data_IF_958890040143
#
_entry.id   IF_958890040143
#
_cell.length_a   1.000
_cell.length_b   1.000
_cell.length_c   1.000
_cell.angle_alpha   90.00
_cell.angle_beta   90.00
_cell.angle_gamma   90.00
#
_symmetry.space_group_name_H-M   'P 1'
#
loop_
_entity.id
_entity.type
_entity.pdbx_description
1 polymer ?
#
# COMPACT_ATOMS: atom_id res chain seq x y z
N UNK A 1 -20.05 22.17 -7.17
CA UNK A 1 -17.95 21.82 -7.48
C UNK A 1 -18.50 20.19 -6.92
N UNK A 2 -18.39 19.22 -7.29
CA UNK A 2 -18.35 17.75 -6.36
C UNK A 2 -16.90 17.89 -5.41
N UNK A 3 -17.30 17.78 -4.26
CA UNK A 3 -15.94 18.07 -3.11
C UNK A 3 -15.10 16.73 -3.62
N UNK A 4 -13.69 17.24 -4.00
CA UNK A 4 -12.82 16.49 -4.36
C UNK A 4 -12.85 15.68 -2.86
N UNK A 5 -12.36 14.41 -3.56
CA UNK A 5 -12.43 13.18 -2.63
C UNK A 5 -10.77 13.11 -2.26
N UNK A 6 -10.30 13.78 -0.68
CA UNK A 6 -9.32 13.88 -0.71
C UNK A 6 -8.92 12.85 0.78
N UNK A 7 -7.92 11.68 0.76
CA UNK A 7 -7.66 11.05 1.78
C UNK A 7 -6.20 11.16 1.99
N UNK A 8 -6.12 11.33 3.34
CA UNK A 8 -4.39 11.36 3.42
C UNK A 8 -4.00 10.10 4.68
N UNK A 9 -3.10 10.13 4.56
CA UNK A 9 -3.01 8.85 5.60
C UNK A 9 -0.94 8.92 5.32
N UNK A 10 -0.19 8.28 6.84
CA UNK A 10 1.28 8.45 6.72
C UNK A 10 1.52 7.07 7.02
N UNK A 11 3.27 6.66 6.90
CA UNK A 11 3.79 5.91 7.11
C UNK A 11 4.43 5.94 8.98
N UNK A 12 3.60 6.56 9.33
CA UNK A 12 4.70 6.92 10.78
C UNK A 12 4.28 5.51 11.90
N UNK A 13 2.89 4.65 11.36
CA UNK A 13 2.75 3.51 11.83
C UNK A 13 3.68 2.44 11.72
N UNK A 14 4.47 2.44 10.48
CA UNK A 14 5.03 0.90 9.45
C UNK A 14 6.27 1.57 10.24
N UNK A 15 7.07 2.68 10.35
CA UNK A 15 8.31 3.41 10.49
C UNK A 15 9.24 2.38 11.12
N UNK A 16 8.83 2.05 12.59
CA UNK A 16 9.62 1.44 13.43
C UNK A 16 9.83 -0.14 12.48
N UNK A 17 9.07 -0.63 11.60
CA UNK A 17 9.37 -1.76 10.95
C UNK A 17 10.57 -1.62 9.41
N UNK A 18 10.08 -0.15 9.21
CA UNK A 18 11.16 0.37 7.68
C UNK A 18 12.42 0.94 8.08
N UNK A 19 13.82 -0.05 7.82
CA UNK A 19 14.74 0.20 8.31
C UNK A 19 15.50 0.90 7.46
N UNK A 20 15.22 0.91 6.29
CA UNK A 20 15.96 1.28 5.36
C UNK A 20 15.47 2.65 5.05
N UNK A 21 14.31 3.16 5.25
CA UNK A 21 13.59 4.94 5.23
C UNK A 21 13.78 5.46 6.20
N UNK A 22 14.64 6.24 6.09
CA UNK A 22 14.87 7.81 7.55
C UNK A 22 13.95 8.60 7.37
N UNK A 23 13.40 8.93 6.47
CA UNK A 23 11.95 9.89 6.34
C UNK A 23 10.06 9.51 6.11
N UNK A 24 9.24 10.35 6.72
CA UNK A 24 8.36 9.22 6.58
C UNK A 24 8.01 9.62 5.88
N UNK A 25 7.06 9.07 5.38
CA UNK A 25 6.11 9.01 3.84
C UNK A 25 4.80 9.70 4.28
N UNK A 26 4.20 10.75 3.51
CA UNK A 26 2.40 11.04 3.56
C UNK A 26 1.90 10.89 2.37
N UNK A 27 0.84 9.70 2.22
CA UNK A 27 -0.02 9.73 1.23
C UNK A 27 -1.25 10.64 1.12
N UNK A 28 -1.01 10.92 -0.46
CA UNK A 28 -2.38 11.96 -0.63
C UNK A 28 -2.63 11.09 -1.72
N UNK A 29 -4.00 10.71 -1.57
CA UNK A 29 -4.80 10.73 -2.83
C UNK A 29 -6.45 11.04 -2.70
N UNK A 30 -6.51 11.60 -4.69
CA UNK A 30 -7.24 12.78 -4.86
C UNK A 30 -7.55 12.34 -5.78
N UNK A 31 -8.60 13.32 -6.71
CA UNK A 31 -9.49 12.88 -7.50
C UNK A 31 -8.01 13.77 -8.86
N UNK A 32 -7.73 12.78 -10.12
CA UNK A 32 -6.61 12.97 -10.74
C UNK A 32 -6.84 14.87 -11.39
N UNK A 33 -8.21 15.50 -11.35
CA UNK A 33 -8.17 16.65 -11.87
C UNK A 33 -7.42 17.92 -10.46
N UNK A 34 -7.75 17.05 -9.49
CA UNK A 34 -6.87 17.93 -8.49
C UNK A 34 -5.24 17.89 -7.83
N UNK A 35 -5.19 16.60 -8.66
CA UNK A 35 -3.37 16.83 -8.49
C UNK A 35 -2.42 17.81 -8.62
N UNK A 36 -2.51 18.51 -10.12
CA UNK A 36 -1.44 19.66 -10.67
C UNK A 36 -1.83 21.03 -9.24
N UNK A 37 -3.10 21.16 -8.65
CA UNK A 37 -3.42 22.28 -7.64
C UNK A 37 -2.73 21.67 -6.32
N UNK A 38 -3.18 20.56 -5.96
CA UNK A 38 -2.47 19.95 -4.72
C UNK A 38 -0.68 19.91 -4.71
N UNK A 39 -0.10 19.76 -5.87
CA UNK A 39 1.31 19.54 -5.83
C UNK A 39 2.15 21.26 -5.84
N UNK A 40 1.25 21.89 -6.56
CA UNK A 40 1.39 23.64 -6.57
C UNK A 40 1.29 23.75 -4.94
N UNK A 41 0.34 23.61 -4.38
CA UNK A 41 -0.16 24.63 -3.25
C UNK A 41 1.10 23.58 -2.49
N UNK A 42 1.25 22.63 -2.27
CA UNK A 42 2.01 21.64 -1.05
C UNK A 42 3.57 21.75 -1.45
N UNK A 43 3.97 22.36 -2.63
CA UNK A 43 5.75 22.64 -3.10
C UNK A 43 5.63 24.02 -2.54
N UNK A 44 4.66 25.53 -1.90
CA UNK A 44 4.75 26.30 -2.24
C UNK A 44 4.84 26.43 -0.47
N UNK A 45 3.50 25.78 0.23
CA UNK A 45 3.64 26.24 1.47
C UNK A 45 4.98 24.91 2.61
N UNK A 46 4.88 24.12 1.53
CA UNK A 46 5.96 22.79 2.12
C UNK A 46 7.24 22.77 1.61
N UNK A 47 8.19 23.65 1.61
CA UNK A 47 9.00 23.59 0.16
C UNK A 47 10.25 22.84 1.07
N UNK A 48 10.34 22.51 2.18
CA UNK A 48 11.20 21.60 2.72
C UNK A 48 10.67 19.83 2.47
N UNK A 49 9.71 19.60 1.93
CA UNK A 49 8.94 18.50 1.79
C UNK A 49 9.25 17.61 0.25
N UNK A 50 9.19 16.23 0.44
CA UNK A 50 9.94 15.31 -1.06
C UNK A 50 8.32 15.44 -2.11
N UNK A 51 8.24 16.13 -2.89
CA UNK A 51 6.53 15.83 -3.63
C UNK A 51 7.02 15.01 -4.47
N UNK A 52 6.41 13.88 -4.95
CA UNK A 52 6.06 12.64 -5.59
C UNK A 52 4.58 12.49 -6.35
N UNK A 53 4.76 12.83 -7.45
CA UNK A 53 2.99 12.46 -8.18
C UNK A 53 3.06 11.83 -9.09
N UNK A 54 2.25 10.86 -9.49
CA UNK A 54 1.95 9.56 -9.88
C UNK A 54 0.63 9.58 -11.08
N UNK A 55 0.58 9.36 -12.08
CA UNK A 55 -0.56 9.11 -12.95
C UNK A 55 -0.73 8.10 -13.78
N UNK A 56 0.07 6.99 -13.74
CA UNK A 56 0.66 6.20 -14.45
C UNK A 56 2.12 6.38 -15.07
N UNK A 57 2.30 7.53 -14.91
CA UNK A 57 3.95 8.15 -15.90
C UNK A 57 5.17 8.12 -14.21
N UNK A 58 6.27 8.06 -14.37
CA UNK A 58 7.62 7.94 -13.68
C UNK A 58 7.36 8.84 -13.10
N UNK A 59 7.44 9.16 -11.30
CA UNK A 59 7.33 9.78 -10.92
C UNK A 59 8.06 11.73 -10.82
N UNK A 60 7.11 12.28 -10.61
CA UNK A 60 8.55 13.76 -11.09
C UNK A 60 8.86 13.78 -9.64
N UNK A 61 9.99 13.75 -10.03
CA UNK A 61 11.44 13.94 -8.19
C UNK A 61 11.73 15.30 -8.38
N UNK A 62 11.30 16.23 -7.79
CA UNK A 62 11.17 17.33 -7.40
C UNK A 62 12.38 17.24 -6.00
N UNK A 63 13.40 17.19 -6.64
CA UNK A 63 14.77 17.25 -5.42
C UNK A 63 15.22 18.71 -4.67
N UNK A 64 15.01 18.69 -3.73
CA UNK A 64 15.12 19.72 -2.78
C UNK A 64 15.94 19.21 -1.76
N UNK A 65 17.26 20.24 -1.23
CA UNK A 65 18.12 19.75 0.01
C UNK A 65 17.30 19.60 0.66
N UNK A 66 17.48 18.56 2.35
CA UNK A 66 17.50 18.56 3.13
C UNK A 66 15.58 18.82 3.81
N UNK A 67 15.29 17.65 3.62
CA UNK A 67 13.56 17.47 3.47
C UNK A 67 13.10 16.62 4.85
N UNK A 68 12.08 17.01 5.58
CA UNK A 68 11.77 16.38 6.66
C UNK A 68 10.49 15.28 6.61
N UNK A 69 10.04 14.96 5.41
CA UNK A 69 9.18 13.95 5.20
C UNK A 69 8.87 14.06 3.39
N UNK A 70 8.93 12.79 3.08
CA UNK A 70 8.35 12.58 1.51
C UNK A 70 6.99 13.01 1.16
N UNK A 71 5.74 13.48 0.56
CA UNK A 71 4.67 12.96 0.03
C UNK A 71 4.30 12.83 -1.04
N UNK A 72 3.38 11.54 -0.78
CA UNK A 72 3.40 11.39 -2.06
C UNK A 72 1.74 11.25 -2.57
N UNK A 73 1.80 11.36 -3.61
CA UNK A 73 0.09 12.29 -4.28
C UNK A 73 -0.19 11.14 -5.23
N UNK A 74 -1.49 9.98 -5.10
CA UNK A 74 -1.79 9.55 -6.20
C UNK A 74 -3.16 9.84 -6.74
N UNK A 75 -3.51 9.26 -8.27
CA UNK A 75 -4.78 9.52 -8.13
C UNK A 75 -5.20 8.57 -7.73
N UNK A 76 -6.24 8.91 -6.67
CA UNK A 76 -7.39 7.99 -6.71
C UNK A 76 -8.24 7.35 -7.59
N UNK A 77 -8.96 5.77 -7.40
CA UNK A 77 -10.10 5.43 -8.46
C UNK A 77 -11.14 5.79 -7.89
N UNK A 78 -11.85 6.67 -8.34
CA UNK A 78 -12.66 6.96 -8.04
C UNK A 78 -13.87 6.28 -6.87
N UNK A 79 -13.94 7.01 -5.47
CA UNK A 79 -13.94 6.58 -4.04
C UNK A 79 -15.52 5.97 -4.44
N UNK A 80 -16.56 5.23 -4.10
CA UNK A 80 -17.90 5.49 -4.08
C UNK A 80 -18.27 6.02 -2.21
N UNK A 81 -19.14 6.54 -2.07
CA UNK A 81 -19.39 7.34 -0.92
C UNK A 81 -19.23 6.58 0.38
N UNK A 82 -19.28 5.20 0.60
CA UNK A 82 -18.80 4.68 1.92
C UNK A 82 -17.50 4.09 2.02
N UNK A 83 -16.90 4.39 1.24
CA UNK A 83 -15.25 4.57 1.23
C UNK A 83 -15.09 6.29 1.52
N UNK A 84 -15.56 7.25 1.61
CA UNK A 84 -14.97 8.57 1.67
C UNK A 84 -15.32 8.75 3.10
N UNK A 85 -16.22 7.82 3.80
CA UNK A 85 -16.41 8.17 4.97
C UNK A 85 -15.17 7.42 6.29
N UNK A 86 -14.28 8.00 6.63
CA UNK A 86 -13.14 7.53 7.78
C UNK A 86 -12.17 8.99 7.71
N UNK A 87 -11.98 9.38 8.83
CA UNK A 87 -10.65 10.65 9.01
C UNK A 87 -9.66 10.21 8.69
N UNK A 88 -8.99 8.57 8.65
CA UNK A 88 -7.72 7.97 8.85
C UNK A 88 -8.39 6.45 8.46
N UNK A 89 -7.21 6.40 7.22
CA UNK A 89 -7.41 4.70 6.68
C UNK A 89 -7.00 3.68 7.99
N UNK A 90 -7.45 2.25 7.99
CA UNK A 90 -7.13 1.70 8.86
C UNK A 90 -5.82 1.17 8.43
N UNK A 91 -4.52 0.38 9.25
CA UNK A 91 -3.51 0.36 8.78
C UNK A 91 -3.51 -1.54 7.93
N UNK A 92 -4.18 -2.18 8.13
CA UNK A 92 -4.54 -2.77 6.92
C UNK A 92 -5.02 -2.11 5.37
N UNK A 93 -5.78 -1.40 5.66
CA UNK A 93 -5.55 -0.71 4.04
C UNK A 93 -4.40 0.25 3.59
N UNK A 94 -3.79 0.65 4.62
CA UNK A 94 -2.28 1.52 4.26
C UNK A 94 -1.74 0.80 3.70
N UNK A 95 -1.64 -0.69 4.19
CA UNK A 95 -0.47 -1.83 3.79
C UNK A 95 -1.06 -2.75 2.59
N UNK A 96 -2.00 -2.76 1.92
CA UNK A 96 -2.77 -3.26 1.23
C UNK A 96 -2.59 -2.11 -0.36
N UNK A 97 -2.69 -1.18 0.46
CA UNK A 97 -2.76 0.63 -0.71
C UNK A 97 -0.86 0.31 -1.16
N UNK A 98 -0.10 0.37 -0.11
CA UNK A 98 1.25 0.11 -0.60
C UNK A 98 1.85 -0.78 -1.07
N UNK A 99 1.45 -2.23 -1.16
CA UNK A 99 1.72 -3.40 -2.05
C UNK A 99 1.26 -3.02 -3.22
N UNK A 100 0.15 -2.64 -3.41
CA UNK A 100 -0.60 -2.04 -4.78
C UNK A 100 -0.06 -1.12 -5.43
N UNK A 101 0.16 0.23 -4.89
CA UNK A 101 0.82 1.17 -5.28
C UNK A 101 2.59 0.57 -6.06
N UNK A 102 3.28 -0.18 -5.06
CA UNK A 102 4.13 -0.64 -5.29
C UNK A 102 4.88 -1.47 -6.50
N UNK A 103 3.45 -2.08 -6.40
CA UNK A 103 3.47 -3.69 -7.38
C UNK A 103 3.56 -2.65 -8.86
N UNK A 104 2.67 -1.58 -9.03
CA UNK A 104 2.55 -0.70 -10.14
C UNK A 104 3.57 0.49 -10.18
N UNK A 105 4.48 0.63 -9.52
CA UNK A 105 5.86 1.24 -9.90
C UNK A 105 5.71 2.93 -9.37
N UNK A 106 4.67 3.05 -8.46
CA UNK A 106 4.27 4.40 -8.41
C UNK A 106 4.73 4.96 -7.17
N UNK A 107 5.61 3.78 -5.94
CA UNK A 107 5.70 4.53 -5.04
C UNK A 107 7.64 4.68 -4.64
N UNK A 108 7.91 5.23 -3.91
CA UNK A 108 9.69 5.58 -3.81
C UNK A 108 10.03 4.43 -3.36
N UNK A 109 9.54 3.61 -2.73
CA UNK A 109 10.12 2.10 -2.08
C UNK A 109 9.88 1.38 -2.56
N UNK A 110 11.17 0.15 -2.74
CA UNK A 110 10.99 -1.11 -3.58
C UNK A 110 9.81 -2.08 -2.58
N UNK A 111 9.60 -2.52 -3.88
CA UNK A 111 8.35 -3.66 -3.57
C UNK A 111 9.12 -4.53 -2.50
N UNK A 112 10.41 -5.31 -2.80
CA UNK A 112 11.26 -6.16 -1.21
C UNK A 112 11.22 -5.13 -0.23
N UNK A 113 11.19 -3.43 -0.28
CA UNK A 113 10.95 -3.43 1.47
C UNK A 113 9.50 -3.48 1.87
N UNK A 114 8.34 -3.25 1.20
CA UNK A 114 7.45 -3.86 1.55
C UNK A 114 6.67 -4.95 1.60
N UNK A 115 6.82 -6.20 1.27
CA UNK A 115 7.12 -7.18 1.32
C UNK A 115 7.27 -7.50 2.61
N UNK A 116 8.91 -7.47 2.97
CA UNK A 116 9.29 -7.31 4.08
C UNK A 116 8.42 -6.90 5.69
N UNK A 117 7.85 -5.43 4.72
CA UNK A 117 7.07 -5.02 6.05
C UNK A 117 5.73 -6.10 6.49
N UNK A 118 5.11 -6.67 5.35
CA UNK A 118 4.22 -7.21 5.15
C UNK A 118 3.95 -8.78 6.25
N UNK A 119 5.65 -8.99 6.16
CA UNK A 119 5.97 -10.11 6.62
C UNK A 119 5.90 -10.00 7.77
N UNK A 120 6.59 -8.91 8.47
CA UNK A 120 6.59 -8.43 9.50
C UNK A 120 5.26 -8.69 10.31
N UNK A 121 4.44 -7.15 9.29
CA UNK A 121 3.16 -7.27 10.39
C UNK A 121 2.16 -8.54 10.54
N UNK A 122 1.94 -9.71 9.51
CA UNK A 122 1.51 -10.68 9.84
C UNK A 122 2.17 -11.53 10.49
N UNK A 123 3.07 -11.32 11.18
CA UNK A 123 4.19 -12.69 11.89
C UNK A 123 3.84 -12.07 13.43
N UNK A 124 3.77 -10.71 13.77
CA UNK A 124 3.36 -10.01 14.53
C UNK A 124 2.03 -9.82 15.44
N UNK A 125 1.35 -9.18 14.73
CA UNK A 125 -0.35 -9.30 14.69
C UNK A 125 -1.44 -10.15 14.88
N UNK A 126 -0.63 -11.25 13.91
CA UNK A 126 -1.71 -12.28 14.51
C UNK A 126 -3.07 -12.13 13.23
N UNK A 127 -4.24 -13.18 13.64
CA UNK A 127 -5.23 -13.46 12.39
C UNK A 127 -5.95 -12.08 12.44
N UNK A 128 -6.56 -11.82 13.45
CA UNK A 128 -7.74 -10.98 13.86
C UNK A 128 -7.49 -9.84 12.31
N UNK A 129 -6.17 -9.48 11.65
CA UNK A 129 -5.84 -8.63 10.78
C UNK A 129 -5.60 -9.18 9.72
N UNK A 130 -5.52 -10.47 9.90
CA UNK A 130 -5.65 -10.99 8.12
C UNK A 130 -6.67 -10.34 7.27
N UNK A 131 -8.20 -11.22 8.29
CA UNK A 131 -9.25 -11.38 7.28
C UNK A 131 -9.47 -9.75 7.11
N UNK A 132 -9.19 -8.63 7.73
CA UNK A 132 -9.37 -7.23 7.25
C UNK A 132 -8.58 -6.86 6.30
N UNK A 133 -6.76 -7.26 6.40
CA UNK A 133 -5.84 -7.56 4.94
C UNK A 133 -6.98 -8.03 4.08
N UNK A 134 -7.38 -9.36 3.99
CA UNK A 134 -7.68 -10.18 3.11
C UNK A 134 -8.97 -9.45 2.33
N UNK A 135 -10.28 -8.58 2.84
CA UNK A 135 -11.21 -7.98 2.42
C UNK A 135 -10.60 -6.82 1.69
N UNK A 136 -9.64 -5.90 2.42
CA UNK A 136 -9.10 -4.70 1.09
C UNK A 136 -8.65 -5.05 0.12
N UNK A 137 -7.46 -6.67 0.13
CA UNK A 137 -7.03 -6.85 -0.70
C UNK A 137 -7.56 -7.21 -2.44
N UNK A 138 -9.37 -7.76 -1.86
CA UNK A 138 -9.80 -8.07 -2.64
C UNK A 138 -10.15 -7.13 -3.62
N UNK A 139 -10.19 -5.53 -3.20
CA UNK A 139 -10.45 -4.35 -3.96
C UNK A 139 -9.94 -4.10 -4.45
N UNK A 140 -8.32 -4.45 -3.98
CA UNK A 140 -8.02 -3.85 -4.88
C UNK A 140 -6.69 -5.14 -6.01
N UNK A 141 -8.04 -6.56 -6.28
CA UNK A 141 -7.91 -7.53 -6.86
C UNK A 141 -6.35 -8.31 -6.34
N UNK A 142 -5.72 -8.02 -5.32
CA UNK A 142 -4.66 -8.82 -4.64
C UNK A 142 -4.76 -9.88 -4.01
N UNK A 143 -6.41 -10.19 -3.84
CA UNK A 143 -6.70 -11.16 -3.09
C UNK A 143 -6.15 -12.53 -3.00
N UNK A 144 -5.72 -12.69 -4.58
CA UNK A 144 -4.80 -14.06 -4.60
C UNK A 144 -3.93 -13.79 -4.00
N UNK A 145 -2.96 -12.96 -3.78
CA UNK A 145 -1.54 -12.48 -3.56
C UNK A 145 -1.53 -12.94 -1.96
N UNK A 146 -2.19 -12.32 -1.36
CA UNK A 146 -2.42 -12.15 -0.24
C UNK A 146 -2.82 -13.62 0.62
N UNK A 147 -3.35 -14.78 0.24
CA UNK A 147 -3.56 -15.89 0.34
C UNK A 147 -2.48 -16.50 0.31
N UNK A 148 -1.94 -16.40 -0.99
CA UNK A 148 -0.47 -17.14 -1.46
C UNK A 148 0.49 -16.57 -0.15
N UNK A 149 0.89 -15.52 0.05
CA UNK A 149 1.58 -15.17 0.81
C UNK A 149 1.33 -15.63 2.41
N UNK A 150 0.11 -15.52 2.85
CA UNK A 150 -0.65 -16.19 4.08
C UNK A 150 -0.07 -17.71 4.54
N UNK A 151 -0.26 -18.59 3.10
CA UNK A 151 0.03 -20.21 3.49
C UNK A 151 1.59 -19.88 3.03
N UNK A 152 2.20 -19.17 2.81
CA UNK A 152 3.83 -19.55 2.58
C UNK A 152 4.57 -19.32 4.13
N UNK A 153 3.61 -17.50 4.72
CA UNK A 153 3.91 -17.95 6.23
C UNK A 153 3.55 -19.03 7.18
N UNK A 154 2.64 -19.17 7.14
CA UNK A 154 2.02 -20.38 7.70
C UNK A 154 2.97 -21.80 7.70
N UNK A 155 3.47 -22.49 6.67
CA UNK A 155 4.51 -23.25 6.94
C UNK A 155 5.83 -22.95 7.61
N UNK A 156 6.52 -21.68 7.27
CA UNK A 156 7.49 -20.99 8.26
C UNK A 156 7.23 -21.14 9.51
N UNK A 157 6.10 -20.77 9.62
CA UNK A 157 6.08 -20.31 11.51
C UNK A 157 5.61 -21.25 12.56
N UNK A 158 5.26 -22.72 11.61
CA UNK A 158 4.52 -23.59 11.87
C UNK A 158 3.40 -23.42 13.28
N UNK A 159 2.78 -22.21 12.61
CA UNK A 159 1.55 -21.60 13.51
C UNK A 159 0.29 -22.01 12.97
N UNK A 160 -1.05 -22.18 13.70
CA UNK A 160 -2.19 -22.24 13.46
C UNK A 160 -3.09 -21.45 12.82
N UNK A 161 -2.35 -20.79 11.32
CA UNK A 161 -3.04 -20.19 10.47
C UNK A 161 -4.38 -20.62 10.01
N UNK A 162 -4.98 -19.48 9.85
CA UNK A 162 -7.20 -20.24 9.65
C UNK A 162 -6.87 -21.37 8.38
N UNK A 163 -6.77 -22.18 8.39
CA UNK A 163 -7.08 -23.57 7.55
C UNK A 163 -7.60 -22.93 6.21
N UNK A 164 -8.49 -22.07 6.01
CA UNK A 164 -9.41 -22.01 5.04
C UNK A 164 -8.43 -20.80 4.42
N UNK A 165 -7.87 -19.83 4.45
CA UNK A 165 -6.95 -19.40 3.87
C UNK A 165 -6.04 -19.75 3.31
N UNK A 166 -5.35 -20.34 4.12
CA UNK A 166 -3.98 -21.34 3.87
C UNK A 166 -4.32 -22.17 2.66
N UNK A 167 -5.78 -22.95 2.46
CA UNK A 167 -6.31 -23.69 1.67
C UNK A 167 -6.57 -23.01 0.69
N UNK A 168 -7.44 -21.79 0.57
CA UNK A 168 -6.69 -21.17 -0.68
C UNK A 168 -5.95 -20.81 -1.11
N UNK A 169 -4.63 -20.18 -0.39
CA UNK A 169 -3.21 -20.40 -0.96
C UNK A 169 -2.59 -21.08 -1.71
N UNK A 170 -2.84 -22.49 -1.10
CA UNK A 170 -2.23 -23.72 -1.19
C UNK A 170 -2.66 -23.58 -3.27
N UNK A 171 -4.29 -23.81 -2.70
CA UNK A 171 -5.18 -23.74 -4.24
C UNK A 171 -4.21 -22.62 -5.38
N UNK A 172 -4.19 -21.57 -5.11
CA UNK A 172 -3.70 -20.59 -5.92
C UNK A 172 -2.18 -20.91 -5.90
N UNK A 173 -1.36 -21.27 -5.46
CA UNK A 173 -0.29 -21.64 -5.53
C UNK A 173 -0.07 -22.97 -6.70
N UNK A 174 -0.36 -23.73 -6.37
CA UNK A 174 -0.38 -24.80 -7.12
C UNK A 174 -0.66 -24.34 -8.84
N UNK A 175 -1.88 -23.18 -9.02
CA UNK A 175 -2.58 -22.78 -9.94
C UNK A 175 -1.38 -21.90 -10.84
N UNK A 176 -0.53 -21.13 -9.74
CA UNK A 176 0.38 -20.29 -10.67
C UNK A 176 1.33 -21.75 -11.28
N UNK A 177 1.93 -22.45 -10.31
CA UNK A 177 2.99 -23.32 -11.12
C UNK A 177 2.22 -24.29 -12.32
N UNK A 178 0.98 -24.60 -12.27
CA UNK A 178 0.33 -25.28 -13.29
C UNK A 178 0.83 -24.07 -14.68
N UNK A 179 0.30 -23.10 -14.19
CA UNK A 179 0.24 -21.66 -15.40
C UNK A 179 1.85 -21.64 -16.00
N UNK A 180 2.75 -21.64 -15.08
CA UNK A 180 4.30 -21.17 -15.67
C UNK A 180 4.81 -22.69 -15.90
N UNK A 181 4.18 -23.66 -15.75
CA UNK A 181 4.84 -24.92 -16.66
C UNK A 181 4.65 -25.25 -18.29
N UNK A 182 3.55 -24.53 -18.25
CA UNK A 182 3.06 -24.22 -20.16
C UNK A 182 3.55 -23.11 -20.86
N UNK A 183 4.42 -22.22 -19.82
CA UNK A 183 5.49 -21.09 -21.05
C UNK A 183 6.71 -21.32 -20.98
#
# INVERSE_FOLDING_TARGET
MPAASITAWDLTPFMPYLHNWRKNIIFIECDRVAIETIVETLSKDYPKHEIYAGIKKPMLKIRINNKEAAVVIIAGEGKNKREIEGKYPKLEKCLVDLLFYAKNELLPISLTDILDLWRHYLTTKGLLHFNELYRYSQRRYLGWFVSIFAYELSKKTKSNADTRHCKTGLKNMELIKTVVQFE
#
